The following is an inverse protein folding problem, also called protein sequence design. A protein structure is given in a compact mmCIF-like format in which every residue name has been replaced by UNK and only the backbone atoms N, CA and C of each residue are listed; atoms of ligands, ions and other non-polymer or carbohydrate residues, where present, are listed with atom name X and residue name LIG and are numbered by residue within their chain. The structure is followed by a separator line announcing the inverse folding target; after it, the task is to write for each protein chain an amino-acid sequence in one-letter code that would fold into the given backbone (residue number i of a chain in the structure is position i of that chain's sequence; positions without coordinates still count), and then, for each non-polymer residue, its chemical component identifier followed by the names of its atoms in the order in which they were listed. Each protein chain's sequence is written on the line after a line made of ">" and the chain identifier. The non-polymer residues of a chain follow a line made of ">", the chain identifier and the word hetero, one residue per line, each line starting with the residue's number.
data_IF_632447076007
#
_entry.id   IF_632447076007
#
_cell.length_a   1.000
_cell.length_b   1.000
_cell.length_c   1.000
_cell.angle_alpha   90.00
_cell.angle_beta   90.00
_cell.angle_gamma   90.00
#
_symmetry.space_group_name_H-M   'P 1'
#
loop_
_entity.id
_entity.type
_entity.pdbx_description
1 polymer ?
#
# COMPACT_ATOMS: atom_id res chain seq x y z
N UNK A 1 -13.32 12.18 -4.27
CA UNK A 1 -13.73 10.81 -3.32
C UNK A 1 -14.03 9.80 -3.85
N UNK A 2 -15.31 9.24 -4.60
CA UNK A 2 -15.17 7.87 -4.82
C UNK A 2 -14.37 7.35 -5.68
N UNK A 3 -14.09 7.51 -6.65
CA UNK A 3 -13.05 7.27 -7.41
C UNK A 3 -11.44 6.90 -6.90
N UNK A 4 -11.43 7.97 -5.92
CA UNK A 4 -9.96 8.08 -4.90
C UNK A 4 -10.09 7.14 -3.77
N UNK A 5 -11.02 6.74 -3.68
CA UNK A 5 -11.74 5.21 -2.28
C UNK A 5 -11.07 4.25 -3.36
N UNK A 6 -11.55 3.66 -3.93
CA UNK A 6 -11.60 2.31 -5.20
C UNK A 6 -9.91 2.54 -5.58
N UNK A 7 -9.46 3.51 -5.78
CA UNK A 7 -7.76 3.45 -6.16
C UNK A 7 -7.12 3.55 -5.11
N UNK A 8 -7.22 3.89 -4.04
CA UNK A 8 -6.97 3.21 -2.84
C UNK A 8 -6.78 2.19 -2.06
N UNK A 9 -7.82 1.23 -2.39
CA UNK A 9 -8.38 0.24 -2.22
C UNK A 9 -7.80 -0.71 -3.37
N UNK A 10 -7.68 -0.58 -4.29
CA UNK A 10 -6.60 -1.26 -5.39
C UNK A 10 -5.35 -1.17 -4.92
N UNK A 11 -4.93 -0.35 -4.75
CA UNK A 11 -3.49 -0.29 -4.32
C UNK A 11 -2.97 -0.73 -3.09
N UNK A 12 -3.74 -0.69 -2.18
CA UNK A 12 -3.82 -1.45 -0.89
C UNK A 12 -3.75 -2.93 -1.29
N UNK A 13 -4.50 -3.59 -1.77
CA UNK A 13 -4.53 -4.70 -2.84
C UNK A 13 -3.19 -5.73 -3.09
N UNK A 14 -2.90 -4.04 -3.56
CA UNK A 14 -1.47 -4.43 -4.88
C UNK A 14 -0.11 -4.78 -3.63
N UNK A 15 -0.51 -3.97 -2.47
CA UNK A 15 0.26 -3.42 -1.53
C UNK A 15 0.63 -4.89 -1.12
N UNK A 16 -0.75 -5.29 -0.63
CA UNK A 16 -0.80 -6.60 -0.12
C UNK A 16 -0.21 -8.67 -1.03
N UNK A 17 -0.11 -8.25 -2.05
CA UNK A 17 0.18 -9.05 -3.11
C UNK A 17 1.95 -8.97 -2.83
N UNK A 18 1.90 -7.87 -3.19
CA UNK A 18 3.65 -7.72 -3.36
C UNK A 18 4.22 -7.77 -1.93
N UNK A 19 3.65 -7.81 -0.84
CA UNK A 19 4.23 -8.25 0.34
C UNK A 19 3.89 -9.39 0.26
N UNK A 20 3.36 -10.18 0.19
CA UNK A 20 3.39 -11.68 -0.23
C UNK A 20 4.87 -12.41 -0.70
N UNK A 21 4.88 -11.74 -2.09
CA UNK A 21 5.58 -12.42 -2.94
C UNK A 21 7.06 -12.15 -2.30
N UNK A 22 7.04 -10.76 -1.61
CA UNK A 22 8.41 -10.81 -1.09
C UNK A 22 8.81 -10.90 0.58
N UNK A 23 7.52 -11.79 0.76
CA UNK A 23 7.78 -12.67 2.70
C UNK A 23 8.26 -14.36 1.41
N UNK A 24 7.42 -14.17 0.40
CA UNK A 24 7.39 -16.04 -0.07
C UNK A 24 9.32 -15.87 -0.14
N UNK A 25 9.94 -14.98 -1.42
CA UNK A 25 11.12 -14.53 -2.14
C UNK A 25 12.16 -14.48 -0.98
N UNK A 26 11.63 -14.21 0.33
CA UNK A 26 12.65 -13.94 1.51
C UNK A 26 12.95 -14.82 2.63
N UNK A 27 11.77 -16.39 2.24
CA UNK A 27 11.43 -17.53 3.00
C UNK A 27 12.54 -18.52 1.49
N UNK A 28 12.73 -18.49 0.71
CA UNK A 28 13.52 -19.09 -0.27
C UNK A 28 15.03 -18.42 -0.01
N UNK A 29 15.39 -17.50 0.47
CA UNK A 29 16.34 -16.91 0.54
C UNK A 29 17.23 -17.57 1.29
N UNK A 30 16.25 -17.65 2.60
CA UNK A 30 16.77 -18.16 4.03
C UNK A 30 17.22 -19.56 3.93
N UNK A 31 15.78 -20.58 3.19
CA UNK A 31 16.51 -21.98 3.00
C UNK A 31 17.55 -22.48 1.52
N UNK A 32 17.49 -21.76 0.95
CA UNK A 32 19.36 -21.53 -0.15
C UNK A 32 20.12 -21.54 0.60
N UNK A 33 20.74 -21.02 1.64
CA UNK A 33 21.61 -20.47 2.57
C UNK A 33 23.16 -20.32 1.29
N UNK A 34 23.15 -19.06 1.29
CA UNK A 34 24.63 -18.23 1.18
C UNK A 34 24.98 -19.15 -0.32
N UNK A 35 24.00 -19.03 -1.01
CA UNK A 35 24.15 -19.38 -2.77
C UNK A 35 23.72 -18.43 -3.46
N UNK A 36 24.20 -18.33 -5.06
CA UNK A 36 23.77 -17.48 -6.28
C UNK A 36 21.92 -17.26 -5.79
N UNK A 37 21.31 -18.41 -5.85
CA UNK A 37 19.82 -18.74 -5.93
C UNK A 37 19.63 -17.87 -4.75
N UNK A 38 20.23 -18.29 -3.41
CA UNK A 38 19.43 -17.43 -2.53
C UNK A 38 19.43 -15.53 -2.07
N UNK A 39 20.99 -15.32 -3.14
CA UNK A 39 20.94 -13.95 -3.56
C UNK A 39 20.05 -13.67 -4.87
N UNK A 40 19.86 -14.15 -5.77
CA UNK A 40 18.76 -14.02 -6.72
C UNK A 40 17.32 -14.07 -5.82
N UNK A 41 16.91 -14.68 -5.12
CA UNK A 41 16.00 -14.60 -3.99
C UNK A 41 16.02 -13.50 -2.96
N UNK A 42 16.80 -12.77 -2.47
CA UNK A 42 16.84 -11.71 -2.10
C UNK A 42 16.83 -10.85 -2.62
N UNK A 43 17.01 -10.33 -4.25
CA UNK A 43 16.75 -9.66 -5.42
C UNK A 43 15.31 -9.30 -5.75
N UNK A 44 14.58 -10.37 -5.46
CA UNK A 44 13.30 -11.20 -5.86
C UNK A 44 12.39 -10.34 -4.90
N UNK A 45 12.79 -10.05 -3.22
CA UNK A 45 12.15 -9.52 -2.40
C UNK A 45 12.46 -8.05 -2.27
N UNK A 46 13.53 -7.92 -2.75
CA UNK A 46 13.77 -6.34 -2.80
C UNK A 46 12.80 -5.66 -3.99
N UNK A 47 12.38 -6.61 -4.98
CA UNK A 47 11.65 -5.69 -6.22
C UNK A 47 10.12 -6.04 -5.64
N UNK A 48 10.05 -7.26 -4.87
CA UNK A 48 8.17 -6.93 -4.68
C UNK A 48 8.22 -5.88 -3.38
N UNK A 49 9.19 -5.67 -2.63
CA UNK A 49 9.02 -4.51 -1.65
C UNK A 49 8.77 -3.35 -2.74
N UNK A 50 9.66 -3.18 -3.53
CA UNK A 50 9.97 -1.82 -4.14
C UNK A 50 8.74 -1.81 -4.86
N UNK A 51 7.51 -2.93 -5.44
CA UNK A 51 6.23 -2.41 -5.56
C UNK A 51 5.13 -2.38 -4.98
N UNK A 52 5.58 -2.75 -4.26
CA UNK A 52 4.69 -2.21 -2.28
C UNK A 52 4.88 -0.99 -2.22
N UNK A 53 6.05 -0.57 -2.01
CA UNK A 53 6.21 1.23 -2.10
C UNK A 53 5.69 1.65 -3.18
N UNK A 54 5.71 1.46 -4.35
CA UNK A 54 4.68 2.20 -5.63
C UNK A 54 3.45 2.33 -5.12
N UNK A 55 2.85 1.01 -4.54
CA UNK A 55 1.68 1.07 -4.67
C UNK A 55 0.90 1.71 -2.97
N UNK A 56 1.95 1.79 -2.23
CA UNK A 56 1.96 3.01 -1.16
C UNK A 56 1.72 4.27 -1.40
N UNK A 57 2.43 4.60 -2.19
CA UNK A 57 2.48 5.99 -3.07
C UNK A 57 1.45 6.59 -3.53
N UNK A 58 0.69 5.54 -4.43
CA UNK A 58 -0.67 5.66 -5.37
C UNK A 58 -1.74 5.41 -3.95
N UNK A 59 -1.58 4.83 -2.77
CA UNK A 59 -2.76 4.83 -1.87
C UNK A 59 -2.74 6.24 -1.19
N UNK A 60 -1.28 6.47 -0.92
CA UNK A 60 -1.10 7.90 -0.11
C UNK A 60 -2.10 8.91 -1.52
N UNK A 61 -1.19 9.47 -2.54
CA UNK A 61 -1.99 10.31 -3.18
C UNK A 61 -3.63 10.12 -3.45
N UNK A 62 -4.30 8.72 -3.35
CA UNK A 62 -5.68 8.55 -3.51
C UNK A 62 -6.57 9.22 -2.49
N UNK A 63 -5.50 9.44 -1.09
CA UNK A 63 -6.19 9.65 0.40
C UNK A 63 -6.03 10.91 0.14
N UNK A 64 -4.54 11.54 -0.26
CA UNK A 64 -4.84 13.13 -0.60
C UNK A 64 -6.24 13.94 -1.21
N UNK A 65 -6.45 13.28 -2.60
CA UNK A 65 -7.09 13.45 -3.51
C UNK A 65 -8.71 13.35 -2.90
N UNK A 66 -9.15 12.29 -1.86
CA UNK A 66 -10.03 11.72 -0.98
C UNK A 66 -10.47 13.38 -0.18
N UNK A 67 -9.59 13.66 0.41
CA UNK A 67 -9.61 14.47 1.83
C UNK A 67 -9.66 15.93 1.38
N UNK A 68 -9.30 16.51 -0.19
CA UNK A 68 -9.18 17.21 -0.74
C UNK A 68 -10.62 17.71 -1.44
N UNK A 69 -11.41 16.30 -2.04
CA UNK A 69 -12.89 16.37 -2.33
C UNK A 69 -13.40 16.19 -1.28
N UNK A 70 -13.24 15.67 0.60
CA UNK A 70 -13.92 16.34 1.23
C UNK A 70 -14.10 17.91 2.01
N UNK A 71 -12.92 18.11 1.70
CA UNK A 71 -12.66 20.09 2.01
C UNK A 71 -13.27 21.10 1.20
N UNK A 72 -13.70 19.90 -0.03
CA UNK A 72 -14.26 21.17 -0.97
C UNK A 72 -15.87 20.79 -0.67
N UNK A 73 -15.69 19.93 0.16
CA UNK A 73 -17.90 19.59 0.18
C UNK A 73 -18.05 20.45 1.07
N UNK A 74 -17.28 20.73 1.89
CA UNK A 74 -17.41 21.13 3.40
C UNK A 74 -18.08 22.93 3.32
N UNK A 75 -17.44 23.71 1.55
CA UNK A 75 -17.66 24.89 1.89
C UNK A 75 -19.03 25.72 1.53
N UNK A 76 -19.12 26.29 1.66
CA UNK A 76 -20.89 26.44 1.91
C UNK A 76 -21.75 27.21 1.00
N UNK A 77 -22.26 26.71 -0.04
CA UNK A 77 -23.06 27.14 -0.82
C UNK A 77 -24.32 27.01 -0.81
N UNK A 78 -24.69 25.74 -0.22
CA UNK A 78 -26.37 26.02 -0.17
C UNK A 78 -26.94 24.70 0.65
N UNK A 79 -27.53 25.04 1.69
CA UNK A 79 -28.10 24.03 3.03
C UNK A 79 -28.71 23.22 2.53
N UNK A 80 -29.33 22.47 1.59
CA UNK A 80 -30.55 21.80 1.10
C UNK A 80 -30.34 20.29 0.47
N UNK A 81 -28.88 20.44 -0.10
CA UNK A 81 -28.55 18.88 -0.50
C UNK A 81 -27.34 18.17 0.18
N UNK A 82 -26.81 19.12 1.00
CA UNK A 82 -25.36 18.89 1.96
C UNK A 82 -24.95 17.49 2.55
N UNK A 83 -25.91 17.40 3.01
CA UNK A 83 -26.30 16.08 3.80
C UNK A 83 -25.97 14.31 3.59
N UNK A 84 -26.40 14.11 2.62
CA UNK A 84 -26.01 12.72 1.42
C UNK A 84 -24.85 13.53 1.11
N UNK A 85 -24.60 13.87 0.29
CA UNK A 85 -23.79 13.96 -0.57
C UNK A 85 -21.56 14.78 0.68
N UNK A 86 -22.11 15.19 1.02
CA UNK A 86 -21.18 15.00 2.49
C UNK A 86 -20.69 13.97 3.23
N UNK A 87 -21.74 13.01 3.84
CA UNK A 87 -21.92 11.93 4.42
C UNK A 87 -20.82 10.72 3.24
N UNK A 88 -21.68 10.68 1.84
CA UNK A 88 -21.11 9.79 1.38
C UNK A 88 -19.47 9.96 0.91
N UNK A 89 -19.12 11.87 0.60
CA UNK A 89 -17.56 12.29 0.53
C UNK A 89 -17.08 11.64 2.08
N UNK A 90 -17.30 12.33 2.87
CA UNK A 90 -16.47 11.57 4.26
C UNK A 90 -16.41 10.22 4.46
N UNK A 91 -17.60 9.04 3.83
CA UNK A 91 -17.39 7.67 3.78
C UNK A 91 -15.99 7.41 2.88
N UNK A 92 -15.89 8.17 1.80
CA UNK A 92 -15.08 7.60 0.31
C UNK A 92 -13.69 8.20 0.90
N UNK A 93 -13.51 9.31 2.14
CA UNK A 93 -12.22 9.77 2.65
C UNK A 93 -11.64 8.29 3.71
N UNK A 94 -12.55 8.04 4.40
CA UNK A 94 -12.69 7.05 5.78
C UNK A 94 -12.11 5.80 5.06
N UNK A 95 -12.68 5.13 3.96
CA UNK A 95 -12.30 4.37 3.22
C UNK A 95 -10.54 4.30 2.79
N UNK A 96 -10.61 5.92 1.60
CA UNK A 96 -9.33 6.01 1.36
C UNK A 96 -7.77 5.82 2.17
N UNK A 97 -8.25 6.47 3.64
CA UNK A 97 -7.16 6.43 4.81
C UNK A 97 -7.28 4.79 5.20
N UNK A 98 -8.10 4.21 5.64
CA UNK A 98 -7.89 2.76 5.67
C UNK A 98 -7.14 1.84 4.66
N UNK A 99 -7.71 1.94 3.35
CA UNK A 99 -7.00 1.56 3.01
C UNK A 99 -5.02 1.74 2.28
N UNK A 100 -4.83 3.14 2.79
CA UNK A 100 -3.51 3.78 2.73
C UNK A 100 -2.53 2.77 3.47
N UNK A 101 -3.61 2.97 5.25
CA UNK A 101 -2.89 2.29 6.19
C UNK A 101 -2.46 0.79 5.91
N UNK A 102 -3.26 -0.06 5.39
CA UNK A 102 -3.84 -1.51 4.76
C UNK A 102 -1.94 -1.34 3.96
N UNK A 103 -2.01 -0.56 2.85
CA UNK A 103 -0.95 -0.56 2.00
C UNK A 103 0.34 -0.26 2.95
N UNK A 104 0.74 0.39 3.61
CA UNK A 104 2.05 1.00 4.69
C UNK A 104 2.01 -0.04 5.34
N UNK A 105 0.99 -1.42 6.34
CA UNK A 105 1.70 -1.79 6.50
C UNK A 105 2.15 -3.24 5.82
N UNK A 106 1.47 -3.66 4.83
CA UNK A 106 2.16 -4.71 3.71
C UNK A 106 3.54 -4.03 3.09
N UNK A 107 3.83 -3.12 3.07
CA UNK A 107 5.16 -2.50 2.48
C UNK A 107 5.70 -2.79 3.65
N UNK A 108 5.62 -2.32 5.34
CA UNK A 108 6.58 -2.25 6.30
C UNK A 108 6.80 -4.24 6.03
N UNK A 109 5.91 -5.13 6.33
CA UNK A 109 5.78 -6.35 5.91
C UNK A 109 7.03 -6.66 5.20
N UNK A 110 6.76 -6.48 3.87
CA UNK A 110 7.67 -6.66 2.53
C UNK A 110 9.52 -5.95 3.00
N UNK A 111 9.24 -4.98 3.98
CA UNK A 111 11.07 -4.79 4.05
C UNK A 111 11.56 -5.45 5.10
N UNK A 112 10.66 -6.23 6.38
CA UNK A 112 10.99 -7.18 7.13
C UNK A 112 11.18 -8.49 6.36
N UNK A 113 10.70 -8.42 5.46
CA UNK A 113 11.06 -9.95 4.49
C UNK A 113 12.39 -9.37 3.47
N UNK A 114 12.73 -8.66 3.13
CA UNK A 114 13.94 -7.85 2.64
C UNK A 114 15.06 -8.01 3.36
N UNK A 115 14.75 -7.61 4.48
CA UNK A 115 15.98 -7.34 5.52
C UNK A 115 16.16 -9.32 6.09
N UNK A 116 15.24 -10.22 6.65
CA UNK A 116 15.72 -11.64 6.50
C UNK A 116 16.25 -11.57 5.23
N UNK A 117 16.06 -11.69 4.18
CA UNK A 117 16.52 -12.11 3.04
C UNK A 117 17.93 -11.63 2.75
N UNK A 118 18.46 -10.85 3.04
CA UNK A 118 19.98 -10.00 2.99
C UNK A 118 20.84 -10.74 4.17
N UNK A 119 20.15 -11.02 5.18
CA UNK A 119 20.95 -11.27 6.26
C UNK A 119 21.32 -13.18 6.13
N UNK A 120 20.31 -13.62 5.53
CA UNK A 120 20.95 -15.08 4.81
C UNK A 120 21.20 -14.73 3.63
N UNK A 121 21.73 -13.60 2.77
CA UNK A 121 22.31 -13.82 1.70
C UNK A 121 23.60 -13.22 2.00
N UNK A 122 24.02 -12.62 3.12
CA UNK A 122 25.31 -11.83 4.01
C UNK A 122 26.52 -13.05 3.81
N UNK A 123 26.88 -13.65 2.47
CA UNK A 123 28.12 -14.36 2.82
C UNK A 123 29.11 -13.47 3.59
#
# INVERSE_FOLDING_TARGET
>A
AKQASQDAEQAAKDAENASKEAEEAAKEAVNLKESDKSYTKAKEACTAASKAKKAVETALKAKDDAETALKTSETPEKPSRINLFSRKTKEYAEKAKNAYEKAKNAYQKANQAVLKAKEASSY
#
